data_IF_989596942432
#
_entry.id   IF_989596942432
#
_cell.length_a   1.000
_cell.length_b   1.000
_cell.length_c   1.000
_cell.angle_alpha   90.00
_cell.angle_beta   90.00
_cell.angle_gamma   90.00
#
_symmetry.space_group_name_H-M   'P 1'
#
loop_
_entity.id
_entity.type
_entity.pdbx_description
1 polymer ?
#
# COMPACT_ATOMS: atom_id res chain seq x y z
N UNK A 1 35.86 -4.79 18.81
CA UNK A 1 34.59 -4.45 19.06
C UNK A 1 33.64 -3.46 18.72
N UNK A 2 32.85 -3.85 18.28
CA UNK A 2 31.80 -2.33 17.03
C UNK A 2 31.68 -1.53 18.21
N UNK A 3 31.95 -0.31 17.88
CA UNK A 3 31.38 0.96 18.41
C UNK A 3 30.03 0.68 18.52
N UNK A 4 28.95 0.36 19.33
CA UNK A 4 27.40 0.03 19.92
C UNK A 4 27.03 1.20 19.24
N UNK A 5 27.03 2.71 18.98
CA UNK A 5 26.70 3.70 18.43
C UNK A 5 26.40 3.97 17.05
N UNK A 6 27.35 3.36 16.28
CA UNK A 6 27.15 3.97 14.67
C UNK A 6 25.68 3.32 14.14
N UNK A 7 25.04 3.85 13.64
CA UNK A 7 23.83 3.28 12.89
C UNK A 7 24.43 3.33 11.08
N UNK A 8 23.07 2.34 11.06
CA UNK A 8 23.23 2.23 9.16
C UNK A 8 22.90 3.74 8.40
N UNK A 9 21.94 4.03 9.62
CA UNK A 9 21.70 5.61 9.02
C UNK A 9 22.79 6.30 8.50
N UNK A 10 23.71 6.40 9.41
CA UNK A 10 24.69 7.36 9.94
C UNK A 10 25.98 6.75 8.77
N UNK A 11 25.82 5.32 8.23
CA UNK A 11 27.49 5.06 7.36
C UNK A 11 26.62 5.27 5.85
N UNK A 12 25.09 4.84 5.80
CA UNK A 12 24.95 5.79 4.32
C UNK A 12 25.33 6.90 4.24
N UNK A 13 24.52 7.75 5.06
CA UNK A 13 24.84 9.38 4.95
C UNK A 13 26.30 10.11 5.50
N UNK A 14 27.08 9.20 5.61
CA UNK A 14 28.32 9.10 5.25
C UNK A 14 28.90 9.02 3.50
N UNK A 15 28.42 7.49 3.66
CA UNK A 15 29.37 7.30 2.18
C UNK A 15 28.30 8.39 0.89
N UNK A 16 26.94 8.99 1.06
CA UNK A 16 26.52 9.55 0.31
C UNK A 16 26.94 11.35 0.70
N UNK A 17 27.48 11.83 1.28
CA UNK A 17 28.23 12.66 1.96
C UNK A 17 27.34 13.80 2.27
N UNK A 18 26.34 13.53 3.13
CA UNK A 18 25.22 13.91 3.56
C UNK A 18 25.13 14.38 5.16
N UNK A 19 27.04 14.24 5.64
CA UNK A 19 26.79 14.37 6.72
C UNK A 19 27.17 15.69 7.13
N UNK A 20 27.48 16.21 8.05
CA UNK A 20 28.11 17.49 8.95
C UNK A 20 29.46 17.14 9.23
N UNK A 21 30.36 18.79 8.98
CA UNK A 21 31.74 17.80 9.40
C UNK A 21 32.01 18.00 10.59
N UNK A 22 31.17 17.59 11.60
CA UNK A 22 31.51 17.02 13.01
C UNK A 22 30.84 15.61 13.20
N UNK A 23 29.78 15.43 12.75
CA UNK A 23 29.32 13.98 12.42
C UNK A 23 30.57 12.96 11.38
N UNK A 24 30.61 13.50 10.56
CA UNK A 24 31.51 13.28 9.88
C UNK A 24 33.23 12.72 10.34
N UNK A 25 33.76 13.72 11.01
CA UNK A 25 34.96 12.80 11.91
C UNK A 25 34.77 12.20 12.84
N UNK A 26 33.47 12.07 13.30
CA UNK A 26 33.22 11.26 14.51
C UNK A 26 33.15 9.86 13.96
N UNK A 27 32.57 9.53 12.54
CA UNK A 27 31.74 8.39 11.59
C UNK A 27 33.51 8.06 10.97
N UNK A 28 34.70 8.78 10.95
CA UNK A 28 35.65 8.42 10.01
C UNK A 28 36.89 7.89 11.14
N UNK A 29 36.62 8.67 12.32
CA UNK A 29 37.45 7.64 13.41
C UNK A 29 36.93 6.24 13.67
N UNK A 30 35.74 6.27 14.06
CA UNK A 30 34.89 4.93 14.15
C UNK A 30 35.43 3.74 12.96
N UNK A 31 35.22 4.34 11.94
CA UNK A 31 35.41 3.70 10.65
C UNK A 31 36.89 3.30 10.65
N UNK A 32 38.08 3.68 11.29
CA UNK A 32 39.58 3.65 11.11
C UNK A 32 39.53 2.86 12.28
N UNK A 33 38.96 2.55 13.07
CA UNK A 33 38.98 1.79 14.41
C UNK A 33 38.97 0.42 14.26
N UNK A 34 37.73 0.07 13.50
CA UNK A 34 36.80 -1.46 12.98
C UNK A 34 36.99 -1.24 11.81
N UNK A 35 37.71 -2.74 11.42
CA UNK A 35 37.66 -3.21 10.04
C UNK A 35 36.69 -4.01 9.69
N UNK A 36 35.80 -4.24 10.56
CA UNK A 36 33.92 -4.13 9.89
C UNK A 36 33.29 -3.36 9.23
N UNK A 37 33.58 -1.97 9.55
CA UNK A 37 32.80 -1.17 9.11
C UNK A 37 33.53 -0.29 7.98
N UNK A 38 35.25 -0.64 8.00
CA UNK A 38 35.81 -0.37 6.95
C UNK A 38 35.10 -1.32 5.68
N UNK A 39 35.07 -2.56 5.60
CA UNK A 39 34.26 -3.77 4.97
C UNK A 39 33.35 -3.31 4.31
N UNK A 40 32.03 -2.82 5.39
CA UNK A 40 30.55 -1.84 4.84
C UNK A 40 30.82 -0.95 3.86
N UNK A 41 31.85 -0.01 4.52
CA UNK A 41 31.62 1.12 3.65
C UNK A 41 32.61 0.94 2.50
N UNK A 42 33.47 -0.06 2.14
CA UNK A 42 33.78 -0.17 0.74
C UNK A 42 32.82 -1.08 -0.16
N UNK A 43 32.08 -1.74 0.31
CA UNK A 43 30.99 -2.33 -0.09
C UNK A 43 29.53 -1.78 -0.51
N UNK A 44 29.39 -0.50 -0.13
CA UNK A 44 28.65 0.76 0.02
C UNK A 44 29.24 1.75 -1.30
N UNK A 45 30.55 1.65 -1.05
CA UNK A 45 31.42 3.24 -2.33
C UNK A 45 31.47 2.07 -3.79
N UNK A 46 31.40 0.73 -3.51
CA UNK A 46 31.19 -0.31 -4.75
C UNK A 46 29.98 -0.20 -5.23
N UNK A 47 29.26 -0.20 -4.73
CA UNK A 47 27.74 -0.09 -5.45
C UNK A 47 27.65 1.42 -6.17
N UNK A 48 28.03 2.70 -4.80
CA UNK A 48 28.14 3.33 -5.65
C UNK A 48 28.73 4.14 -6.84
N UNK A 49 29.94 3.69 -7.30
CA UNK A 49 30.62 3.54 -7.86
C UNK A 49 30.27 2.43 -9.22
N UNK A 50 29.38 1.51 -8.90
CA UNK A 50 28.40 0.91 -9.88
C UNK A 50 27.47 1.44 -10.56
N UNK A 51 26.94 2.00 -9.69
CA UNK A 51 25.53 3.03 -10.14
C UNK A 51 26.11 4.11 -11.02
N UNK A 52 27.11 4.87 -10.63
CA UNK A 52 27.47 5.91 -11.29
C UNK A 52 28.19 5.92 -12.36
N UNK A 53 29.07 4.14 -13.09
CA UNK A 53 29.55 4.51 -14.38
C UNK A 53 28.44 3.84 -14.91
N UNK A 54 27.17 3.10 -14.23
CA UNK A 54 26.37 2.92 -15.56
C UNK A 54 25.32 4.19 -15.73
N UNK A 55 25.26 5.46 -15.43
CA UNK A 55 25.26 6.82 -15.80
C UNK A 55 26.16 7.68 -16.65
N UNK A 56 27.18 7.54 -16.38
CA UNK A 56 28.60 8.22 -17.29
C UNK A 56 28.42 8.14 -18.33
N UNK A 57 27.57 7.73 -19.35
CA UNK A 57 26.97 7.66 -20.78
C UNK A 57 25.47 8.24 -21.07
N UNK A 58 25.42 9.74 -20.78
CA UNK A 58 24.07 10.03 -21.56
C UNK A 58 24.20 9.14 -22.72
N UNK A 59 22.64 8.88 -23.00
CA UNK A 59 22.31 8.39 -24.62
C UNK A 59 22.68 9.36 -25.83
N UNK A 60 23.51 8.67 -26.55
CA UNK A 60 23.65 9.74 -27.35
C UNK A 60 22.38 10.00 -28.33
N UNK A 61 22.31 11.75 -28.30
CA UNK A 61 21.25 12.31 -29.31
C UNK A 61 21.56 11.70 -30.64
N UNK A 62 20.05 10.95 -31.17
CA UNK A 62 20.05 10.48 -32.23
C UNK A 62 20.04 11.70 -33.28
N UNK A 63 21.03 11.05 -33.92
CA UNK A 63 21.85 11.81 -34.95
C UNK A 63 20.43 12.46 -35.89
N UNK A 64 20.03 13.57 -36.52
CA UNK A 64 19.25 13.93 -37.69
C UNK A 64 20.06 13.38 -38.71
N UNK A 65 19.24 11.94 -39.36
CA UNK A 65 19.70 11.66 -40.80
C UNK A 65 18.88 12.74 -41.89
N UNK A 66 19.83 13.33 -42.35
CA UNK A 66 19.22 14.03 -43.61
C UNK A 66 18.31 13.61 -44.33
N UNK A 67 16.93 14.50 -44.30
CA UNK A 67 15.84 13.76 -44.43
C UNK A 67 15.39 14.02 -45.82
N UNK A 68 15.49 13.16 -46.63
CA UNK A 68 14.47 13.70 -48.06
C UNK A 68 13.47 14.04 -47.98
N UNK A 69 12.51 15.08 -49.23
CA UNK A 69 11.96 15.33 -49.24
C UNK A 69 10.41 14.41 -49.13
N UNK A 70 10.77 13.14 -49.37
CA UNK A 70 9.90 11.35 -49.66
C UNK A 70 9.62 11.44 -48.01
N UNK A 71 10.61 11.24 -46.85
CA UNK A 71 10.79 10.97 -45.76
C UNK A 71 9.82 12.10 -44.95
N UNK A 72 10.29 12.78 -44.98
CA UNK A 72 9.54 14.12 -44.09
C UNK A 72 7.96 14.12 -44.55
N UNK A 73 7.52 13.98 -45.73
CA UNK A 73 6.13 13.94 -46.16
C UNK A 73 5.54 12.29 -44.97
N UNK A 74 6.15 11.59 -45.18
CA UNK A 74 6.41 9.99 -44.02
C UNK A 74 6.21 10.64 -42.82
N UNK A 75 7.02 10.96 -42.25
CA UNK A 75 7.15 11.57 -40.91
C UNK A 75 6.03 12.81 -40.43
N UNK A 76 5.86 13.44 -41.61
CA UNK A 76 4.58 14.57 -40.94
C UNK A 76 3.62 13.75 -40.53
N UNK A 77 2.94 12.38 -41.30
CA UNK A 77 1.63 12.05 -41.34
C UNK A 77 2.06 10.97 -40.09
N UNK A 78 3.33 10.29 -39.85
CA UNK A 78 3.13 9.52 -38.98
C UNK A 78 3.04 10.61 -37.52
N UNK A 79 3.40 11.73 -37.63
CA UNK A 79 3.25 12.69 -36.47
C UNK A 79 1.94 13.31 -36.48
N UNK A 80 1.23 13.24 -37.35
CA UNK A 80 -0.02 13.89 -37.39
C UNK A 80 -0.91 12.43 -36.90
N UNK A 81 -0.72 11.11 -37.19
CA UNK A 81 -1.52 10.15 -36.03
C UNK A 81 -0.91 9.90 -35.46
N UNK A 82 0.33 9.95 -34.62
CA UNK A 82 0.83 10.07 -33.20
C UNK A 82 -0.33 11.42 -32.25
N UNK A 83 -0.07 12.47 -33.29
CA UNK A 83 -1.19 13.91 -32.12
C UNK A 83 -2.28 13.07 -32.49
N UNK A 84 -2.94 12.72 -33.08
CA UNK A 84 -4.69 12.19 -32.98
C UNK A 84 -4.43 11.18 -32.24
N UNK A 85 -3.78 10.16 -32.41
CA UNK A 85 -3.93 8.53 -31.37
C UNK A 85 -3.78 9.62 -29.97
N UNK A 86 -2.32 10.24 -29.45
CA UNK A 86 -2.76 10.62 -28.31
C UNK A 86 -3.58 11.93 -27.92
N UNK A 87 -3.92 12.96 -28.64
CA UNK A 87 -5.00 13.63 -28.74
C UNK A 87 -6.44 13.07 -28.30
N UNK A 88 -6.65 11.71 -29.29
CA UNK A 88 -7.56 11.25 -29.11
C UNK A 88 -7.86 10.12 -27.49
N UNK A 89 -6.45 9.45 -27.52
CA UNK A 89 -6.31 8.76 -26.36
C UNK A 89 -6.26 10.17 -24.25
N UNK A 90 -5.73 11.17 -25.03
CA UNK A 90 -6.06 12.18 -23.86
C UNK A 90 -7.51 12.37 -23.52
N UNK A 91 -8.50 13.00 -24.77
CA UNK A 91 -9.35 13.27 -24.40
C UNK A 91 -10.37 11.72 -24.11
N UNK A 92 -10.35 10.92 -24.17
CA UNK A 92 -11.07 9.76 -24.17
C UNK A 92 -10.56 9.22 -22.53
N UNK A 93 -9.41 9.55 -22.32
CA UNK A 93 -8.98 9.46 -20.93
C UNK A 93 -9.26 10.40 -19.97
N UNK A 94 -9.37 11.78 -20.24
CA UNK A 94 -9.86 13.14 -19.57
C UNK A 94 -11.35 13.11 -19.28
N UNK A 95 -12.33 12.21 -20.29
CA UNK A 95 -13.33 11.69 -19.80
C UNK A 95 -13.71 11.00 -19.18
N UNK A 96 -12.99 10.06 -18.93
CA UNK A 96 -12.78 9.18 -17.41
C UNK A 96 -12.52 9.61 -16.30
N UNK A 97 -12.94 10.89 -15.65
CA UNK A 97 -13.22 11.50 -14.46
C UNK A 97 -14.57 10.73 -13.96
N UNK A 98 -14.27 9.47 -14.17
CA UNK A 98 -15.28 8.16 -13.31
C UNK A 98 -14.84 8.20 -11.74
N UNK A 99 -15.60 9.68 -11.45
CA UNK A 99 -16.02 9.60 -9.78
C UNK A 99 -16.88 7.86 -9.33
N UNK A 100 -16.05 7.02 -10.04
CA UNK A 100 -16.46 5.72 -9.28
C UNK A 100 -16.48 5.56 -7.91
N UNK A 101 -18.19 5.98 -7.82
CA UNK A 101 -18.44 5.82 -6.47
C UNK A 101 -18.41 3.91 -5.87
N UNK A 102 -17.74 4.04 -4.95
CA UNK A 102 -17.39 2.46 -4.61
C UNK A 102 -18.61 1.79 -4.55
N UNK A 103 -18.87 0.57 -5.27
CA UNK A 103 -19.78 -0.73 -5.18
C UNK A 103 -20.11 -1.00 -3.33
N UNK A 104 -18.59 -0.55 -2.68
CA UNK A 104 -19.34 -0.87 -1.16
C UNK A 104 -17.47 -0.41 -0.66
N UNK A 105 -17.68 -0.50 1.15
CA UNK A 105 -16.52 -0.89 1.58
C UNK A 105 -16.34 -1.74 2.18
N UNK A 106 -15.26 -2.52 1.91
CA UNK A 106 -14.11 -3.55 3.16
C UNK A 106 -13.98 -2.67 4.15
N UNK A 107 -13.94 -2.97 5.10
CA UNK A 107 -13.35 -2.68 6.96
C UNK A 107 -12.28 -3.68 7.28
N UNK A 108 -11.33 -3.75 7.36
CA UNK A 108 -10.40 -4.62 7.83
C UNK A 108 -10.32 -4.30 9.35
N UNK A 109 -10.12 -5.43 10.84
CA UNK A 109 -9.66 -5.25 11.39
C UNK A 109 -9.23 -6.57 11.99
N UNK A 110 -7.69 -5.88 12.02
CA UNK A 110 -6.43 -7.31 12.09
C UNK A 110 -6.30 -7.38 13.74
N UNK A 111 -6.66 -6.13 14.88
CA UNK A 111 -5.88 -6.27 15.89
C UNK A 111 -7.06 -6.17 16.74
N UNK A 112 -6.33 -6.91 18.43
CA UNK A 112 -6.59 -6.90 19.46
C UNK A 112 -7.21 -5.39 19.85
N UNK A 113 -7.67 -4.93 19.07
CA UNK A 113 -7.88 -3.51 20.24
C UNK A 113 -9.16 -2.87 19.92
N UNK A 114 -9.71 -2.47 21.06
CA UNK A 114 -11.19 -2.30 21.44
C UNK A 114 -11.73 -0.95 20.99
N UNK A 115 -10.23 0.58 20.59
CA UNK A 115 -10.45 1.42 20.57
C UNK A 115 -10.87 1.53 18.98
N UNK A 116 -9.83 0.21 17.92
CA UNK A 116 -9.83 0.14 16.73
C UNK A 116 -11.33 -0.72 16.49
N UNK A 117 -11.83 -1.56 17.32
CA UNK A 117 -12.94 -2.13 16.85
C UNK A 117 -13.83 -0.80 16.95
N UNK A 118 -13.83 -0.26 18.01
CA UNK A 118 -15.22 1.05 17.57
C UNK A 118 -15.24 2.14 16.50
N UNK A 119 -13.95 2.15 16.04
CA UNK A 119 -13.45 3.19 14.73
C UNK A 119 -14.45 2.46 13.29
N UNK A 120 -13.67 0.67 13.55
CA UNK A 120 -14.40 0.21 12.61
C UNK A 120 -15.92 -0.06 12.27
N UNK A 121 -16.66 -0.19 13.26
CA UNK A 121 -18.15 0.10 13.93
C UNK A 121 -18.48 1.80 13.56
N UNK A 122 -17.68 2.96 13.78
CA UNK A 122 -17.99 4.24 13.96
C UNK A 122 -18.14 4.63 12.10
N UNK A 123 -16.97 4.23 11.43
CA UNK A 123 -16.41 4.18 10.10
C UNK A 123 -17.74 3.62 9.27
N UNK A 124 -17.91 2.40 9.78
CA UNK A 124 -19.62 1.73 8.82
C UNK A 124 -20.65 2.53 8.85
N UNK A 125 -20.96 2.92 10.28
CA UNK A 125 -21.83 4.13 10.31
C UNK A 125 -22.04 5.14 9.69
N UNK A 126 -20.41 6.05 9.29
CA UNK A 126 -20.52 6.88 8.90
C UNK A 126 -20.70 6.86 7.12
N UNK A 127 -20.50 5.57 6.60
CA UNK A 127 -20.46 5.36 5.44
C UNK A 127 -22.25 4.86 4.73
N UNK A 128 -22.45 4.28 5.76
CA UNK A 128 -24.13 4.39 5.84
C UNK A 128 -24.66 5.51 5.74
N UNK A 129 -24.94 6.50 6.63
CA UNK A 129 -25.25 7.72 6.43
C UNK A 129 -24.96 8.45 5.68
N UNK A 130 -23.60 8.55 5.02
CA UNK A 130 -23.71 9.05 3.98
C UNK A 130 -23.66 8.57 2.56
N UNK A 131 -24.02 7.35 2.18
CA UNK A 131 -25.03 7.00 1.27
C UNK A 131 -25.93 6.54 1.15
N UNK A 132 -26.51 6.15 2.20
CA UNK A 132 -28.06 5.38 2.05
C UNK A 132 -28.09 4.32 2.54
N UNK A 133 -29.17 3.26 2.69
CA UNK A 133 -29.53 2.53 3.13
C UNK A 133 -29.17 1.10 1.98
N UNK A 134 -29.67 1.53 0.73
CA UNK A 134 -29.63 0.06 -0.16
C UNK A 134 -28.46 0.05 -1.51
N UNK A 135 -27.56 1.08 -1.90
CA UNK A 135 -26.69 1.42 -2.60
C UNK A 135 -25.11 1.09 -2.55
N UNK A 136 -24.53 0.55 -1.34
CA UNK A 136 -23.63 0.72 -1.14
C UNK A 136 -23.16 -0.74 0.04
N UNK A 137 -23.03 -1.56 -0.48
CA UNK A 137 -21.75 -2.81 0.31
C UNK A 137 -21.17 -2.25 1.51
N UNK A 138 -21.26 -2.93 3.05
CA UNK A 138 -20.33 -2.52 3.93
C UNK A 138 -20.24 -4.05 4.31
N UNK A 139 -19.17 -4.14 4.53
CA UNK A 139 -18.37 -5.43 5.19
C UNK A 139 -16.87 -5.24 6.03
N UNK A 140 -17.42 -6.04 7.50
CA UNK A 140 -16.64 -5.57 8.29
C UNK A 140 -15.78 -7.13 8.32
N UNK A 141 -14.61 -7.19 7.89
CA UNK A 141 -13.86 -8.74 7.81
C UNK A 141 -12.38 -8.33 9.04
N UNK A 142 -13.15 -9.41 9.99
CA UNK A 142 -11.90 -9.88 10.82
C UNK A 142 -11.25 -11.11 11.02
N UNK A 143 -9.79 -10.96 11.03
CA UNK A 143 -8.93 -11.79 10.96
C UNK A 143 -7.36 -11.75 11.85
N UNK A 144 -6.75 -13.03 12.43
CA UNK A 144 -5.94 -12.68 13.44
C UNK A 144 -6.50 -12.34 14.63
N UNK A 145 -5.61 -11.32 15.29
CA UNK A 145 -6.38 -10.98 16.94
C UNK A 145 -6.82 -10.44 16.72
N UNK A 146 -7.59 -9.41 15.44
CA UNK A 146 -9.04 -8.88 15.37
C UNK A 146 -10.38 -9.93 15.69
N UNK A 147 -10.21 -10.88 15.41
CA UNK A 147 -11.31 -11.91 15.28
C UNK A 147 -12.00 -11.40 16.86
N UNK A 148 -11.16 -11.26 17.89
CA UNK A 148 -11.60 -10.55 19.48
C UNK A 148 -13.11 -10.48 18.97
N UNK A 149 -13.07 -9.52 18.42
CA UNK A 149 -13.94 -8.16 17.97
C UNK A 149 -15.56 -8.87 17.72
N UNK A 150 -15.45 -10.10 17.43
CA UNK A 150 -16.44 -10.95 16.71
C UNK A 150 -16.95 -11.95 17.99
N UNK A 151 -16.15 -12.19 18.92
CA UNK A 151 -16.78 -12.92 20.13
C UNK A 151 -18.35 -12.46 20.68
N UNK A 152 -18.95 -13.25 21.19
CA UNK A 152 -20.02 -13.09 21.53
C UNK A 152 -20.22 -12.52 22.79
N UNK A 153 -19.09 -12.59 23.62
CA UNK A 153 -19.13 -11.80 25.02
C UNK A 153 -17.91 -10.72 24.70
N UNK A 154 -17.46 -10.07 23.12
CA UNK A 154 -16.94 -8.79 22.81
C UNK A 154 -17.89 -7.41 23.68
N UNK A 155 -17.17 -6.50 24.27
CA UNK A 155 -17.42 -5.18 24.23
C UNK A 155 -18.22 -4.94 22.70
N UNK A 156 -17.14 -4.96 22.27
CA UNK A 156 -18.17 -4.58 20.56
C UNK A 156 -19.34 -4.77 20.40
N UNK A 157 -20.06 -5.76 21.40
CA UNK A 157 -21.22 -6.39 20.66
C UNK A 157 -22.51 -5.89 20.27
N UNK A 158 -22.74 -4.78 21.27
CA UNK A 158 -23.81 -3.94 20.95
C UNK A 158 -23.75 -3.28 19.59
N UNK A 159 -22.74 -3.04 19.19
CA UNK A 159 -22.30 -1.85 18.08
C UNK A 159 -22.45 -2.77 16.83
N UNK A 160 -21.94 -3.98 17.48
CA UNK A 160 -21.84 -5.48 15.97
C UNK A 160 -23.63 -5.37 15.81
N UNK A 161 -24.44 -5.56 16.78
CA UNK A 161 -25.55 -5.82 16.65
C UNK A 161 -26.07 -4.58 16.00
N UNK A 162 -25.80 -3.48 16.21
CA UNK A 162 -26.91 -2.83 15.78
C UNK A 162 -26.31 -2.33 14.13
N UNK A 163 -24.30 -2.03 14.11
CA UNK A 163 -24.28 -2.59 12.30
C UNK A 163 -25.16 -3.71 11.49
N UNK A 164 -24.98 -4.47 12.15
CA UNK A 164 -25.58 -5.65 11.37
C UNK A 164 -27.10 -5.66 11.17
N UNK A 165 -27.84 -5.00 11.78
CA UNK A 165 -29.10 -4.02 11.53
C UNK A 165 -29.13 -3.22 10.40
N UNK A 166 -28.35 -2.50 10.37
CA UNK A 166 -28.01 -1.59 9.50
C UNK A 166 -27.35 -2.04 7.86
N UNK A 167 -27.46 -3.51 8.04
CA UNK A 167 -26.84 -4.26 6.49
C UNK A 167 -25.45 -4.07 6.72
N UNK A 168 -25.06 -3.88 7.51
CA UNK A 168 -23.40 -4.05 7.71
C UNK A 168 -22.80 -5.64 7.93
N UNK A 169 -22.56 -6.45 6.82
CA UNK A 169 -21.95 -7.46 6.68
C UNK A 169 -20.91 -7.54 8.28
N UNK A 170 -21.22 -8.63 8.71
CA UNK A 170 -19.99 -9.33 9.87
C UNK A 170 -18.70 -10.23 9.33
N UNK A 171 -17.61 -10.50 8.88
CA UNK A 171 -17.22 -11.45 8.40
C UNK A 171 -15.86 -12.09 9.55
N UNK A 172 -16.16 -13.35 9.94
CA UNK A 172 -15.26 -14.28 10.15
C UNK A 172 -14.18 -14.93 9.32
N UNK A 173 -12.66 -14.37 9.08
CA UNK A 173 -11.89 -15.14 9.01
C UNK A 173 -12.10 -16.81 9.38
N UNK A 174 -12.06 -18.21 8.61
CA UNK A 174 -12.07 -19.55 9.15
C UNK A 174 -11.02 -19.73 9.82
N UNK A 175 -10.34 -19.57 8.69
CA UNK A 175 -8.80 -20.18 8.80
C UNK A 175 -7.59 -19.38 10.37
N UNK A 176 -8.34 -18.20 10.95
CA UNK A 176 -7.61 -17.44 11.85
C UNK A 176 -9.03 -18.61 13.05
N UNK A 177 -10.38 -18.43 12.79
CA UNK A 177 -10.96 -19.32 13.89
C UNK A 177 -10.08 -21.10 14.12
N UNK A 178 -9.63 -22.10 12.91
CA UNK A 178 -9.34 -22.93 13.20
C UNK A 178 -7.60 -22.40 14.16
N UNK A 179 -6.97 -21.82 13.68
CA UNK A 179 -5.44 -21.43 14.44
C UNK A 179 -5.86 -21.00 15.69
N UNK A 180 -6.98 -19.99 16.08
CA UNK A 180 -7.54 -19.77 17.62
C UNK A 180 -8.20 -20.94 18.29
N UNK A 181 -8.78 -22.08 17.78
CA UNK A 181 -9.29 -23.04 18.08
C UNK A 181 -11.01 -22.08 18.59
N UNK A 182 -11.23 -21.31 17.84
CA UNK A 182 -12.60 -20.46 17.92
C UNK A 182 -13.61 -21.03 16.92
N UNK A 183 -15.28 -21.89 17.91
CA UNK A 183 -15.90 -22.43 17.27
C UNK A 183 -16.66 -20.62 16.87
N UNK A 184 -17.80 -21.31 15.79
CA UNK A 184 -19.03 -20.48 15.31
C UNK A 184 -20.02 -19.96 16.45
N UNK A 185 -19.75 -21.06 17.37
CA UNK A 185 -21.14 -20.67 18.69
C UNK A 185 -20.28 -20.10 20.00
N UNK A 186 -18.85 -19.76 19.46
CA UNK A 186 -18.53 -18.52 20.51
C UNK A 186 -18.42 -17.30 20.03
N UNK A 187 -18.85 -17.15 18.58
CA UNK A 187 -18.65 -16.01 17.90
C UNK A 187 -20.53 -15.08 17.87
N UNK A 188 -20.75 -13.97 17.61
CA UNK A 188 -21.71 -13.00 17.91
C UNK A 188 -22.57 -13.66 16.76
N UNK A 189 -24.27 -14.25 16.36
CA UNK A 189 -24.73 -14.83 16.03
C UNK A 189 -25.12 -13.69 14.47
N UNK A 190 -24.50 -12.60 14.38
CA UNK A 190 -24.79 -11.88 13.51
C UNK A 190 -23.78 -12.19 12.23
N UNK A 191 -22.38 -13.16 13.11
CA UNK A 191 -21.29 -12.72 12.56
C UNK A 191 -21.31 -14.00 11.61
N UNK A 192 -21.03 -13.83 10.19
CA UNK A 192 -20.67 -14.88 8.95
C UNK A 192 -19.30 -15.27 8.72
N UNK A 193 -19.08 -16.82 8.54
CA UNK A 193 -17.26 -17.01 8.70
C UNK A 193 -17.23 -17.45 6.79
N UNK A 194 -15.99 -16.60 6.18
CA UNK A 194 -15.52 -16.66 5.11
C UNK A 194 -14.39 -17.86 5.11
N UNK A 195 -13.83 -17.90 4.43
CA UNK A 195 -12.83 -18.88 4.26
C UNK A 195 -11.30 -18.62 4.83
N UNK A 196 -11.54 -17.48 4.18
CA UNK A 196 -9.80 -16.95 3.86
C UNK A 196 -10.34 -15.03 4.28
N UNK A 197 -10.18 -14.57 5.23
CA UNK A 197 -10.32 -13.12 5.46
C UNK A 197 -9.68 -12.28 4.73
N UNK A 198 -8.22 -12.29 4.05
CA UNK A 198 -7.68 -11.92 3.42
C UNK A 198 -7.73 -12.02 1.76
N UNK A 199 -8.44 -13.33 1.63
CA UNK A 199 -9.22 -13.58 0.26
C UNK A 199 -10.14 -12.74 -0.33
N UNK A 200 -11.29 -12.55 0.90
CA UNK A 200 -12.65 -12.19 0.69
C UNK A 200 -12.13 -10.27 0.65
N UNK A 201 -10.84 -10.00 1.48
CA UNK A 201 -11.11 -8.61 1.27
C UNK A 201 -10.37 -8.05 -0.18
N UNK A 202 -9.73 -9.14 -0.87
CA UNK A 202 -9.22 -8.96 -2.25
C UNK A 202 -10.31 -9.00 -3.42
N UNK A 203 -11.48 -10.03 -3.23
CA UNK A 203 -11.91 -10.06 -3.91
C UNK A 203 -13.28 -9.10 -3.86
N UNK A 204 -13.28 -8.55 -2.88
CA UNK A 204 -14.28 -7.38 -2.55
C UNK A 204 -13.58 -6.10 -2.99
N UNK A 205 -11.99 -5.93 -2.93
CA UNK A 205 -11.65 -5.20 -4.08
C UNK A 205 -11.62 -5.09 -5.58
N UNK A 206 -11.67 -6.22 -5.90
CA UNK A 206 -11.80 -6.27 -7.72
C UNK A 206 -13.26 -5.92 -7.90
N UNK A 207 -14.17 -6.31 -6.89
CA UNK A 207 -15.72 -5.59 -6.89
C UNK A 207 -16.25 -4.52 -6.97
N UNK A 208 -15.31 -3.78 -6.82
CA UNK A 208 -14.85 -1.88 -6.71
C UNK A 208 -15.44 -1.60 -5.30
N UNK A 209 -15.04 -2.18 -4.66
CA UNK A 209 -14.87 -1.67 -2.90
C UNK A 209 -13.55 -1.35 -2.42
N UNK A 210 -14.01 0.08 -1.73
CA UNK A 210 -12.86 0.51 -1.05
C UNK A 210 -12.29 -0.30 -0.21
N UNK A 211 -11.58 -0.29 0.51
CA UNK A 211 -10.71 -0.75 1.72
C UNK A 211 -10.03 0.26 2.74
N UNK A 212 -10.45 0.18 3.66
CA UNK A 212 -10.57 0.81 4.61
C UNK A 212 -9.97 0.06 6.06
N UNK A 213 -8.32 0.48 6.89
CA UNK A 213 -8.25 -0.39 8.00
C UNK A 213 -8.19 0.83 8.96
N UNK A 214 -9.07 1.13 9.87
CA UNK A 214 -9.05 1.56 11.54
C UNK A 214 -7.43 1.65 11.89
#
# INVERSE_FOLDING_TARGET
>A
MSDPNLSEEELNAFVDDQLNPADRSRVLDAINRDAALQRRVAEYQQIQNLVRHAYQRPPEPLRATDATPAKARVMLAAGLLLGLGLGAGWLLHGFKDSSVTPSGVVIQVSENDPAKWEMALINARNVRKAYGDKKMGIEIVAYGPGLNMFRADSPAASGMNEAAQQGVKLLACGNTMSLMHTTQQELNPRVGVVPAGIVEIMQKQKEGYAYVRP
#
